data_IF_793372593994
#
_entry.id   IF_793372593994
#
_cell.length_a   1.000
_cell.length_b   1.000
_cell.length_c   1.000
_cell.angle_alpha   90.00
_cell.angle_beta   90.00
_cell.angle_gamma   90.00
#
_symmetry.space_group_name_H-M   'P 1'
#
loop_
_entity.id
_entity.type
_entity.pdbx_description
1 polymer ?
#
# COMPACT_ATOMS: atom_id res chain seq x y z
N UNK A 1 -87.02 -36.63 110.75
CA UNK A 1 -85.33 -36.10 110.71
C UNK A 1 -84.51 -37.10 110.14
N UNK A 2 -84.59 -36.57 108.71
CA UNK A 2 -84.17 -35.12 108.16
C UNK A 2 -82.78 -34.31 109.25
N UNK A 3 -81.26 -35.25 108.16
CA UNK A 3 -80.14 -34.21 109.19
C UNK A 3 -78.43 -35.11 108.25
N UNK A 4 -78.48 -34.93 107.15
CA UNK A 4 -77.27 -35.06 106.60
C UNK A 4 -77.34 -34.33 105.31
N UNK A 5 -77.37 -32.81 105.22
CA UNK A 5 -76.87 -32.41 103.94
C UNK A 5 -75.81 -30.93 104.06
N UNK A 6 -74.92 -30.74 105.09
CA UNK A 6 -74.37 -29.57 105.52
C UNK A 6 -73.23 -29.90 104.08
N UNK A 7 -72.40 -31.41 104.40
CA UNK A 7 -71.33 -31.52 104.92
C UNK A 7 -70.50 -32.05 103.43
N UNK A 8 -72.03 -32.68 102.81
CA UNK A 8 -71.54 -33.24 101.67
C UNK A 8 -71.83 -32.20 100.53
N UNK A 9 -72.27 -30.68 100.97
CA UNK A 9 -71.92 -29.44 99.74
C UNK A 9 -70.66 -28.98 100.10
N UNK A 10 -70.16 -28.80 100.83
CA UNK A 10 -68.54 -28.47 101.56
C UNK A 10 -67.33 -29.41 100.51
N UNK A 11 -68.00 -30.43 100.48
CA UNK A 11 -66.66 -31.32 99.44
C UNK A 11 -66.95 -31.10 98.03
N UNK A 12 -68.63 -31.12 98.05
CA UNK A 12 -68.85 -31.17 96.45
C UNK A 12 -68.30 -29.89 95.61
N UNK A 13 -68.49 -28.54 97.13
CA UNK A 13 -68.02 -27.40 95.83
C UNK A 13 -65.91 -27.37 96.11
N UNK A 14 -65.33 -28.40 96.57
CA UNK A 14 -63.95 -28.27 96.27
C UNK A 14 -63.67 -29.05 95.66
N UNK A 15 -64.41 -30.10 95.31
CA UNK A 15 -63.91 -31.06 93.86
C UNK A 15 -64.35 -30.24 92.86
N UNK A 16 -65.77 -29.63 92.89
CA UNK A 16 -66.39 -28.66 91.33
C UNK A 16 -64.76 -27.55 91.40
N UNK A 17 -64.10 -27.09 92.25
CA UNK A 17 -63.43 -26.13 92.22
C UNK A 17 -62.37 -26.98 91.42
N UNK A 18 -61.30 -28.27 92.17
CA UNK A 18 -60.54 -29.48 91.43
C UNK A 18 -61.19 -29.18 90.10
N UNK A 19 -61.71 -29.42 89.71
CA UNK A 19 -62.64 -30.00 88.40
C UNK A 19 -62.24 -29.01 87.07
N UNK A 20 -62.85 -27.87 88.16
CA UNK A 20 -62.61 -26.51 86.66
C UNK A 20 -61.31 -26.30 86.21
N UNK A 21 -60.47 -26.65 87.49
CA UNK A 21 -59.05 -26.36 87.73
C UNK A 21 -58.37 -27.20 86.25
N UNK A 22 -58.72 -28.49 86.53
CA UNK A 22 -58.36 -29.65 85.59
C UNK A 22 -58.58 -29.76 84.71
N UNK A 23 -59.98 -29.13 84.03
CA UNK A 23 -60.42 -28.45 82.77
C UNK A 23 -59.49 -27.44 82.26
N UNK A 24 -59.36 -26.57 83.00
CA UNK A 24 -58.35 -25.36 82.64
C UNK A 24 -56.76 -25.83 82.12
N UNK A 25 -56.51 -26.33 82.75
CA UNK A 25 -55.46 -26.99 82.59
C UNK A 25 -55.02 -27.84 81.43
N UNK A 26 -56.19 -28.97 80.97
CA UNK A 26 -56.26 -29.68 79.80
C UNK A 26 -56.87 -28.42 78.55
N UNK A 27 -57.44 -27.52 78.74
CA UNK A 27 -57.62 -26.41 77.75
C UNK A 27 -56.12 -25.74 77.17
N UNK A 28 -55.25 -25.57 78.68
CA UNK A 28 -54.18 -24.91 78.28
C UNK A 28 -53.00 -25.82 77.54
N UNK A 29 -53.00 -27.09 78.23
CA UNK A 29 -52.58 -28.19 77.25
C UNK A 29 -52.66 -28.62 75.43
N UNK A 30 -54.40 -28.27 75.37
CA UNK A 30 -54.37 -28.64 74.42
C UNK A 30 -54.13 -27.43 73.54
N UNK A 31 -54.42 -26.15 74.02
CA UNK A 31 -53.47 -24.98 73.24
C UNK A 31 -52.15 -24.85 73.23
N UNK A 32 -51.49 -25.16 74.08
CA UNK A 32 -49.74 -25.58 73.85
C UNK A 32 -49.26 -26.25 72.88
N UNK A 33 -49.97 -27.16 72.39
CA UNK A 33 -49.97 -28.26 71.70
C UNK A 33 -50.35 -27.98 70.44
N UNK A 34 -51.67 -27.64 70.09
CA UNK A 34 -51.86 -26.63 68.90
C UNK A 34 -50.94 -25.42 68.54
N UNK A 35 -50.19 -24.61 69.71
CA UNK A 35 -49.08 -24.03 69.18
C UNK A 35 -48.09 -24.45 68.62
N UNK A 36 -47.64 -25.86 69.89
CA UNK A 36 -46.30 -26.64 69.12
C UNK A 36 -46.86 -27.33 67.64
N UNK A 37 -48.01 -28.05 67.16
CA UNK A 37 -47.88 -28.58 66.13
C UNK A 37 -47.45 -27.37 64.81
N UNK A 38 -48.49 -26.34 65.36
CA UNK A 38 -48.37 -24.90 64.10
C UNK A 38 -46.77 -24.55 64.04
N UNK A 39 -46.09 -24.48 64.79
CA UNK A 39 -44.83 -24.06 65.06
C UNK A 39 -43.97 -25.15 64.23
N UNK A 40 -43.76 -26.65 64.02
CA UNK A 40 -43.38 -27.12 63.56
C UNK A 40 -43.83 -27.66 62.08
N UNK A 41 -45.21 -27.05 61.97
CA UNK A 41 -45.67 -27.22 60.59
C UNK A 41 -45.13 -26.26 59.55
N UNK A 42 -44.75 -24.77 60.42
CA UNK A 42 -44.13 -23.25 60.12
C UNK A 42 -43.22 -23.99 60.05
N UNK A 43 -42.13 -24.44 60.76
CA UNK A 43 -40.79 -24.39 60.59
C UNK A 43 -40.60 -25.52 59.39
N UNK A 44 -41.40 -26.59 59.39
CA UNK A 44 -40.93 -27.70 57.83
C UNK A 44 -41.35 -26.81 56.93
N UNK A 45 -42.04 -25.85 56.58
CA UNK A 45 -42.50 -24.98 55.17
C UNK A 45 -41.55 -24.28 55.42
N UNK A 46 -40.47 -23.81 56.19
CA UNK A 46 -39.59 -22.70 55.91
C UNK A 46 -38.08 -23.80 55.24
N UNK A 47 -38.17 -24.80 56.02
CA UNK A 47 -37.31 -25.67 55.22
C UNK A 47 -37.05 -26.44 53.95
N UNK A 48 -38.28 -26.67 53.78
CA UNK A 48 -38.77 -26.91 52.06
C UNK A 48 -38.72 -25.92 51.31
N UNK A 49 -38.93 -24.10 51.64
CA UNK A 49 -38.42 -22.82 51.15
C UNK A 49 -36.80 -22.87 51.15
N UNK A 50 -36.22 -22.99 51.62
CA UNK A 50 -34.65 -23.09 52.34
C UNK A 50 -33.88 -24.31 50.95
N UNK A 51 -34.10 -24.82 51.53
CA UNK A 51 -34.31 -26.21 50.47
C UNK A 51 -34.17 -26.12 49.14
N UNK A 52 -35.40 -25.28 48.83
CA UNK A 52 -36.00 -24.62 47.24
C UNK A 52 -34.62 -23.94 46.92
N UNK A 53 -34.73 -22.85 47.45
CA UNK A 53 -33.89 -21.69 47.36
C UNK A 53 -32.01 -22.24 47.36
N UNK A 54 -31.98 -22.89 48.40
CA UNK A 54 -30.07 -23.50 48.04
C UNK A 54 -29.86 -24.34 46.60
N UNK A 55 -30.72 -24.87 46.41
CA UNK A 55 -30.83 -25.70 44.69
C UNK A 55 -31.21 -24.74 43.70
N UNK A 56 -31.66 -23.73 43.84
CA UNK A 56 -32.02 -22.60 42.83
C UNK A 56 -30.42 -21.74 42.83
N UNK A 57 -29.98 -21.05 43.99
CA UNK A 57 -28.73 -20.60 43.73
C UNK A 57 -27.43 -21.25 43.50
N UNK A 58 -27.58 -22.95 43.58
CA UNK A 58 -26.18 -23.55 43.15
C UNK A 58 -26.72 -23.74 41.60
N UNK A 59 -27.67 -23.84 41.17
CA UNK A 59 -28.05 -23.91 39.69
C UNK A 59 -27.49 -22.87 39.09
N UNK A 60 -27.80 -21.63 39.75
CA UNK A 60 -27.43 -20.19 39.26
C UNK A 60 -26.11 -20.29 38.65
N UNK A 61 -25.14 -20.74 40.43
CA UNK A 61 -23.94 -20.47 40.22
C UNK A 61 -22.97 -21.78 38.98
N UNK A 62 -23.76 -22.92 38.65
CA UNK A 62 -23.15 -23.95 37.63
C UNK A 62 -23.50 -23.05 36.62
N UNK A 63 -24.35 -22.73 36.53
CA UNK A 63 -24.57 -21.66 34.97
C UNK A 63 -23.71 -20.66 34.75
N UNK A 64 -23.77 -19.85 35.81
CA UNK A 64 -22.72 -18.45 35.45
C UNK A 64 -21.10 -19.05 35.32
N UNK A 65 -20.87 -20.16 36.10
CA UNK A 65 -19.24 -21.05 36.07
C UNK A 65 -19.33 -20.94 34.46
N UNK A 66 -20.11 -21.79 34.02
CA UNK A 66 -20.19 -22.62 32.54
C UNK A 66 -20.28 -21.88 31.53
N UNK A 67 -20.93 -20.00 31.66
CA UNK A 67 -20.68 -19.08 31.02
C UNK A 67 -19.58 -18.62 31.13
N UNK A 68 -19.01 -18.26 32.50
CA UNK A 68 -17.66 -17.96 32.45
C UNK A 68 -16.23 -18.91 31.65
N UNK A 69 -16.63 -19.72 31.96
CA UNK A 69 -15.43 -21.02 31.19
C UNK A 69 -16.22 -20.62 29.77
N UNK A 70 -16.85 -20.06 29.58
CA UNK A 70 -17.39 -20.50 27.65
C UNK A 70 -16.67 -18.98 27.44
N UNK A 71 -17.06 -18.01 28.56
CA UNK A 71 -16.47 -16.94 27.92
C UNK A 71 -14.85 -16.89 27.65
N UNK A 72 -14.52 -17.04 28.49
CA UNK A 72 -12.65 -17.68 29.00
C UNK A 72 -12.05 -17.93 27.21
N UNK A 73 -12.69 -19.82 27.11
CA UNK A 73 -12.34 -20.15 25.44
C UNK A 73 -12.43 -18.82 24.65
N UNK A 74 -13.60 -17.96 24.13
CA UNK A 74 -13.65 -17.25 23.62
C UNK A 74 -12.99 -16.26 23.39
N UNK A 75 -12.23 -15.69 24.47
CA UNK A 75 -11.33 -14.35 24.62
C UNK A 75 -9.91 -15.68 24.46
N UNK A 76 -10.09 -16.42 24.52
CA UNK A 76 -8.70 -17.08 24.21
C UNK A 76 -8.58 -17.46 22.62
N UNK A 77 -9.29 -17.66 22.03
CA UNK A 77 -9.66 -17.53 20.57
C UNK A 77 -9.65 -16.71 19.76
N UNK A 78 -9.94 -15.39 20.74
CA UNK A 78 -9.74 -14.14 19.80
C UNK A 78 -8.11 -13.79 20.22
N UNK A 79 -7.82 -13.96 21.14
CA UNK A 79 -6.19 -13.36 21.49
C UNK A 79 -5.54 -14.40 20.28
N UNK A 80 -5.70 -15.39 20.59
CA UNK A 80 -4.69 -16.23 19.36
C UNK A 80 -5.47 -15.40 17.79
N UNK A 81 -6.48 -15.36 17.18
CA UNK A 81 -6.46 -14.86 16.42
C UNK A 81 -6.02 -13.13 16.21
N UNK A 82 -5.66 -12.83 17.15
CA UNK A 82 -5.15 -11.37 17.08
C UNK A 82 -3.43 -11.43 16.71
N UNK A 83 -3.12 -12.14 17.77
CA UNK A 83 -1.55 -12.60 17.58
C UNK A 83 -1.16 -13.28 16.02
N UNK A 84 -1.97 -13.71 15.45
CA UNK A 84 -1.83 -14.68 14.36
C UNK A 84 -1.96 -12.62 13.18
N UNK A 85 -2.82 -12.76 13.21
CA UNK A 85 -3.21 -11.46 11.98
C UNK A 85 -2.09 -10.18 12.55
N UNK A 86 -1.34 -9.81 14.12
CA UNK A 86 -0.30 -9.14 14.76
C UNK A 86 1.18 -9.32 13.48
N UNK A 87 1.13 -10.70 13.93
CA UNK A 87 2.25 -11.65 12.93
C UNK A 87 2.50 -11.29 12.09
N UNK A 88 1.74 -11.84 11.05
CA UNK A 88 1.34 -11.22 9.25
C UNK A 88 1.51 -10.16 9.65
N UNK A 89 0.76 -9.04 9.91
CA UNK A 89 1.03 -7.74 9.64
C UNK A 89 2.69 -7.08 10.07
N UNK A 90 3.41 -7.82 11.18
CA UNK A 90 4.52 -7.45 11.21
C UNK A 90 5.63 -7.83 10.00
N UNK A 91 5.32 -9.29 9.26
CA UNK A 91 6.02 -9.65 8.61
C UNK A 91 5.92 -8.70 7.25
N UNK A 92 4.19 -8.09 6.86
CA UNK A 92 4.26 -7.37 5.74
C UNK A 92 5.12 -6.21 5.61
N UNK A 93 4.92 -5.66 7.32
CA UNK A 93 5.96 -4.30 7.37
C UNK A 93 7.27 -4.29 7.40
N UNK A 94 7.99 -5.50 7.26
CA UNK A 94 9.13 -5.88 7.03
C UNK A 94 9.12 -5.65 5.62
N UNK A 95 8.24 -6.38 5.03
CA UNK A 95 8.44 -6.85 3.35
C UNK A 95 8.72 -5.42 2.96
N UNK A 96 7.68 -4.86 3.30
CA UNK A 96 7.68 -3.52 2.76
C UNK A 96 8.74 -2.42 2.83
N UNK A 97 9.14 -2.52 3.99
CA UNK A 97 10.59 -1.79 4.86
C UNK A 97 11.98 -1.98 3.53
N UNK A 98 12.12 -3.65 3.62
CA UNK A 98 12.76 -3.80 2.58
C UNK A 98 12.62 -3.41 0.84
N UNK A 99 11.55 -3.44 0.52
CA UNK A 99 10.90 -2.94 -0.92
C UNK A 99 11.19 -0.99 -0.82
N UNK A 100 10.90 -0.34 0.22
CA UNK A 100 11.32 0.91 0.28
C UNK A 100 13.51 1.04 0.48
N UNK A 101 13.61 0.05 0.57
CA UNK A 101 15.40 0.57 0.91
C UNK A 101 16.03 -0.30 -0.11
N UNK A 102 15.48 -0.77 -1.21
CA UNK A 102 15.30 -1.03 -2.68
C UNK A 102 15.24 0.07 -3.45
N UNK A 103 13.92 0.53 -3.20
CA UNK A 103 13.28 1.76 -4.56
C UNK A 103 14.08 2.88 -4.32
N UNK A 104 14.77 3.00 -2.63
CA UNK A 104 15.55 4.61 -2.54
C UNK A 104 17.21 4.22 -3.38
N UNK A 105 17.54 2.77 -3.17
CA UNK A 105 18.68 2.27 -4.03
C UNK A 105 18.84 2.74 -5.33
N UNK A 106 17.55 2.41 -6.31
CA UNK A 106 17.75 2.21 -7.51
C UNK A 106 17.19 3.79 -7.28
N UNK A 107 16.65 4.33 -6.70
CA UNK A 107 16.34 6.19 -6.63
C UNK A 107 17.61 6.76 -7.43
N UNK A 108 18.59 6.06 -6.32
CA UNK A 108 20.08 6.68 -6.30
C UNK A 108 20.85 6.15 -6.80
N UNK A 109 20.84 4.99 -8.12
CA UNK A 109 21.06 4.77 -8.83
C UNK A 109 20.89 5.67 -10.21
N UNK A 110 19.37 5.87 -10.72
CA UNK A 110 18.74 6.62 -11.78
C UNK A 110 19.84 7.60 -11.30
N UNK A 111 19.40 8.38 -10.13
CA UNK A 111 19.76 9.82 -10.29
C UNK A 111 21.66 10.03 -10.51
N UNK A 112 22.33 9.08 -9.97
CA UNK A 112 23.74 8.72 -10.47
C UNK A 112 23.68 8.43 -11.90
N UNK A 113 23.05 7.96 -12.43
CA UNK A 113 23.15 7.76 -13.95
C UNK A 113 22.85 9.25 -15.08
N UNK A 114 21.72 9.34 -14.44
CA UNK A 114 21.50 10.96 -15.20
C UNK A 114 22.56 11.89 -14.74
N UNK A 115 23.07 11.83 -13.57
CA UNK A 115 23.78 13.09 -13.93
C UNK A 115 25.24 12.39 -14.68
N UNK A 116 25.21 11.28 -14.79
CA UNK A 116 26.66 11.06 -15.64
C UNK A 116 26.34 11.35 -17.08
N UNK A 117 25.24 10.77 -17.38
CA UNK A 117 24.74 11.18 -19.16
C UNK A 117 24.45 12.52 -19.19
N UNK A 118 24.44 13.69 -18.45
CA UNK A 118 24.72 14.91 -18.38
C UNK A 118 25.87 15.61 -18.68
N UNK A 119 26.59 14.83 -17.96
CA UNK A 119 28.16 15.21 -17.49
C UNK A 119 28.81 14.54 -18.95
N UNK A 120 28.22 13.62 -19.55
CA UNK A 120 28.98 13.51 -20.85
C UNK A 120 28.63 14.09 -22.32
N UNK A 121 26.92 14.48 -22.09
CA UNK A 121 26.85 15.45 -23.45
C UNK A 121 27.44 17.21 -22.66
N UNK A 122 27.43 17.25 -21.85
CA UNK A 122 28.34 18.91 -21.50
C UNK A 122 29.42 18.11 -22.22
N UNK A 123 30.47 17.37 -22.10
CA UNK A 123 31.73 17.12 -22.67
C UNK A 123 31.81 17.12 -23.83
N UNK A 124 31.03 16.14 -24.39
CA UNK A 124 30.89 16.21 -26.13
C UNK A 124 30.57 17.65 -26.67
N UNK A 125 29.76 18.16 -26.12
CA UNK A 125 29.28 19.55 -26.85
C UNK A 125 30.00 20.58 -26.84
N UNK A 126 31.31 20.59 -25.20
CA UNK A 126 32.19 21.58 -25.53
C UNK A 126 33.42 21.17 -26.97
N UNK A 127 33.67 19.75 -26.86
CA UNK A 127 34.39 19.41 -28.07
C UNK A 127 34.16 19.51 -29.48
N UNK A 128 32.92 19.16 -29.69
CA UNK A 128 32.67 19.81 -30.63
C UNK A 128 32.29 20.92 -31.04
N UNK A 129 32.19 21.94 -30.03
CA UNK A 129 32.34 23.39 -30.19
C UNK A 129 33.84 23.80 -30.99
N UNK A 130 34.66 23.67 -30.04
CA UNK A 130 36.28 23.28 -30.08
C UNK A 130 36.93 23.15 -31.58
N UNK A 131 36.14 21.57 -32.12
CA UNK A 131 36.81 21.13 -33.48
C UNK A 131 35.80 22.42 -34.24
N UNK A 132 35.08 22.60 -33.67
CA UNK A 132 33.61 23.49 -34.90
C UNK A 132 34.81 24.83 -35.31
N UNK A 133 35.30 25.68 -34.07
CA UNK A 133 36.27 26.65 -33.76
C UNK A 133 37.84 26.52 -34.61
N UNK A 134 38.20 25.58 -34.85
CA UNK A 134 39.27 24.70 -35.23
C UNK A 134 38.96 25.19 -36.80
N UNK A 135 38.04 24.25 -37.30
CA UNK A 135 37.49 24.08 -38.52
C UNK A 135 37.38 25.36 -39.36
N UNK A 136 36.47 26.30 -38.68
CA UNK A 136 36.48 27.81 -38.75
C UNK A 136 37.82 28.77 -39.31
N UNK A 137 39.09 28.26 -37.75
CA UNK A 137 40.14 29.24 -38.09
C UNK A 137 40.53 28.34 -39.58
N UNK A 138 41.06 27.17 -39.62
CA UNK A 138 41.76 26.46 -40.58
C UNK A 138 40.99 26.85 -42.49
N UNK A 139 39.51 26.74 -42.26
CA UNK A 139 39.36 27.05 -43.53
C UNK A 139 39.50 28.88 -43.83
N UNK A 140 39.59 29.73 -42.79
CA UNK A 140 39.83 30.99 -43.18
C UNK A 140 40.94 30.94 -43.64
N UNK A 141 42.10 30.58 -42.85
CA UNK A 141 43.64 30.19 -43.25
C UNK A 141 43.31 29.86 -44.80
N UNK A 142 42.79 28.66 -45.18
CA UNK A 142 42.60 27.93 -46.49
C UNK A 142 42.15 29.37 -47.78
N UNK A 143 41.56 29.89 -47.60
CA UNK A 143 40.87 31.13 -48.13
C UNK A 143 42.00 31.90 -47.91
N UNK A 144 42.72 32.37 -47.51
CA UNK A 144 43.48 33.66 -47.36
C UNK A 144 44.65 32.68 -48.61
N UNK A 145 45.16 31.36 -48.16
CA UNK A 145 46.39 31.02 -48.92
C UNK A 145 45.40 30.72 -51.09
N UNK A 146 44.43 30.48 -50.62
CA UNK A 146 43.52 30.46 -51.88
C UNK A 146 43.64 31.95 -52.57
N UNK A 147 42.89 32.68 -51.97
CA UNK A 147 43.32 34.48 -52.68
C UNK A 147 44.41 34.65 -52.97
N UNK A 148 45.51 34.23 -52.26
CA UNK A 148 46.69 34.63 -52.50
C UNK A 148 47.58 33.69 -53.84
N UNK A 149 46.87 32.73 -53.75
CA UNK A 149 47.31 31.81 -55.35
C UNK A 149 46.57 32.38 -56.39
N UNK A 150 45.42 32.83 -56.20
CA UNK A 150 44.64 33.33 -57.29
C UNK A 150 45.04 34.84 -57.98
N UNK A 151 45.40 35.62 -56.61
CA UNK A 151 46.15 36.92 -57.32
C UNK A 151 47.87 36.63 -57.81
N UNK A 152 48.62 35.55 -57.58
CA UNK A 152 49.67 35.65 -57.67
C UNK A 152 49.37 34.60 -59.35
N UNK A 153 48.82 34.10 -59.61
CA UNK A 153 48.26 33.33 -61.06
C UNK A 153 47.48 34.24 -61.70
N UNK A 154 46.92 35.38 -61.24
CA UNK A 154 46.58 36.52 -62.23
C UNK A 154 47.74 36.89 -62.31
N UNK A 155 48.68 37.57 -61.51
CA UNK A 155 49.74 38.28 -61.89
C UNK A 155 50.83 37.69 -63.03
N UNK A 156 50.71 35.90 -62.95
CA UNK A 156 51.71 35.21 -63.89
C UNK A 156 50.30 35.10 -65.19
N UNK A 157 49.76 35.11 -65.85
CA UNK A 157 48.46 35.26 -66.76
C UNK A 157 49.09 36.50 -67.61
N UNK A 158 48.67 38.01 -66.19
CA UNK A 158 48.81 39.34 -66.88
C UNK A 158 50.08 39.36 -67.67
N UNK A 159 51.59 39.01 -66.84
CA UNK A 159 52.69 39.31 -67.39
C UNK A 159 53.16 37.94 -68.72
N UNK A 160 52.13 36.81 -68.67
CA UNK A 160 52.92 36.03 -69.90
C UNK A 160 51.57 36.72 -71.39
N UNK A 161 50.51 37.53 -70.88
CA UNK A 161 49.64 38.08 -72.16
C UNK A 161 50.50 38.92 -72.81
N UNK A 162 51.17 39.70 -71.45
CA UNK A 162 52.39 41.28 -72.02
C UNK A 162 53.17 40.16 -72.78
N UNK A 163 53.76 39.51 -72.27
CA UNK A 163 54.88 39.00 -73.29
C UNK A 163 54.60 38.36 -74.98
N UNK A 164 53.02 37.64 -74.67
CA UNK A 164 52.48 36.85 -75.74
C UNK A 164 52.56 38.31 -76.76
N UNK A 165 51.80 39.24 -76.05
CA UNK A 165 51.51 40.45 -77.01
C UNK A 165 52.59 41.12 -77.80
N UNK A 166 53.54 41.10 -77.14
CA UNK A 166 54.88 41.86 -77.75
C UNK A 166 55.30 40.74 -78.51
N UNK A 167 55.27 39.54 -78.50
CA UNK A 167 55.85 38.48 -79.16
C UNK A 167 54.84 38.56 -80.83
N UNK A 168 53.81 38.76 -80.87
CA UNK A 168 52.60 38.83 -81.17
C UNK A 168 52.33 40.11 -82.58
N UNK A 169 53.53 41.23 -81.60
CA UNK A 169 53.51 42.56 -82.36
C UNK A 169 55.04 42.20 -82.93
N UNK A 170 55.76 41.34 -82.84
CA UNK A 170 57.13 41.15 -83.55
C UNK A 170 56.87 40.21 -84.42
N UNK A 171 55.74 39.33 -84.38
CA UNK A 171 55.15 38.29 -85.74
C UNK A 171 54.12 39.14 -86.55
N UNK A 172 54.03 40.42 -86.67
CA UNK A 172 52.81 41.14 -87.15
C UNK A 172 53.41 41.66 -88.67
N UNK A 173 54.72 41.56 -88.59
CA UNK A 173 55.44 41.80 -90.31
C UNK A 173 56.04 40.83 -91.10
N UNK A 174 55.18 39.28 -90.81
CA UNK A 174 55.14 38.26 -91.77
C UNK A 174 53.62 37.78 -91.38
N UNK A 175 52.50 37.35 -92.82
CA UNK A 175 52.09 36.74 -93.23
C UNK A 175 52.15 35.36 -93.24
N UNK A 176 51.56 34.13 -93.17
CA UNK A 176 52.03 32.56 -93.73
C UNK A 176 52.34 31.83 -92.88
N UNK A 177 51.92 30.98 -92.45
CA UNK A 177 51.59 29.81 -92.32
C UNK A 177 51.29 28.65 -91.21
N UNK A 178 49.85 27.85 -91.71
CA UNK A 178 49.93 26.76 -91.09
C UNK A 178 49.71 26.63 -89.67
N UNK A 179 48.70 26.43 -89.06
CA UNK A 179 47.86 25.00 -88.52
C UNK A 179 49.33 24.00 -87.75
N UNK A 180 49.47 24.02 -86.66
CA UNK A 180 50.45 23.18 -85.76
C UNK A 180 49.33 23.83 -84.32
N UNK A 181 48.02 22.89 -84.41
CA UNK A 181 47.19 22.43 -83.32
C UNK A 181 47.76 21.13 -82.86
N UNK A 182 48.77 21.25 -82.24
CA UNK A 182 49.14 19.83 -81.23
C UNK A 182 49.89 20.31 -80.15
N UNK A 183 49.15 20.39 -78.91
CA UNK A 183 49.49 20.32 -78.05
C UNK A 183 48.30 20.48 -77.39
N UNK A 184 47.95 19.66 -76.82
CA UNK A 184 46.78 19.53 -75.33
C UNK A 184 46.29 17.94 -75.55
N UNK A 185 47.26 16.76 -74.98
CA UNK A 185 46.41 15.77 -73.90
C UNK A 185 46.30 16.78 -72.65
N UNK A 186 45.53 17.20 -72.16
CA UNK A 186 44.98 17.72 -71.24
C UNK A 186 44.55 16.48 -70.59
N UNK A 187 44.86 15.64 -70.19
CA UNK A 187 44.83 14.43 -69.18
C UNK A 187 43.74 14.95 -68.41
N UNK A 188 42.54 14.77 -67.87
CA UNK A 188 41.63 15.11 -67.78
C UNK A 188 41.22 14.82 -66.56
N UNK A 189 41.44 15.61 -65.55
CA UNK A 189 41.35 16.05 -64.14
C UNK A 189 40.98 14.48 -63.00
N UNK A 190 41.41 13.88 -63.01
CA UNK A 190 40.70 12.76 -62.41
C UNK A 190 39.77 12.85 -61.44
N UNK A 191 38.70 11.96 -61.80
CA UNK A 191 37.30 12.30 -61.10
C UNK A 191 37.62 12.44 -59.58
N UNK A 192 37.40 13.30 -58.73
CA UNK A 192 37.04 14.01 -57.70
C UNK A 192 36.65 12.70 -56.58
N UNK A 193 35.55 12.08 -57.16
CA UNK A 193 34.46 11.00 -56.40
C UNK A 193 35.61 9.96 -56.13
N UNK A 194 36.66 9.13 -57.04
CA UNK A 194 37.72 8.29 -55.80
C UNK A 194 38.15 8.56 -54.41
N UNK A 195 38.08 9.46 -54.10
CA UNK A 195 38.54 9.82 -52.85
C UNK A 195 37.34 9.51 -51.90
N UNK A 196 36.01 9.44 -52.62
CA UNK A 196 34.59 9.13 -51.68
C UNK A 196 34.55 7.45 -51.16
N UNK A 197 35.07 7.10 -52.05
CA UNK A 197 35.17 5.56 -52.20
C UNK A 197 36.45 4.71 -51.20
N UNK A 198 37.13 5.02 -50.70
CA UNK A 198 37.47 4.71 -49.63
C UNK A 198 37.01 3.77 -48.53
N UNK A 199 36.34 2.31 -48.87
CA UNK A 199 36.81 1.06 -48.22
C UNK A 199 36.13 1.73 -46.44
N UNK A 200 34.46 1.22 -46.49
CA UNK A 200 33.98 0.81 -45.18
C UNK A 200 35.00 -0.31 -44.67
N UNK A 201 35.68 0.00 -43.84
CA UNK A 201 36.21 -1.22 -42.89
C UNK A 201 34.92 -1.77 -42.11
N UNK A 202 34.64 -2.99 -42.37
CA UNK A 202 33.67 -3.70 -40.92
C UNK A 202 34.04 -3.90 -39.68
N UNK A 203 33.33 -2.90 -38.99
CA UNK A 203 33.77 -3.54 -37.42
C UNK A 203 33.13 -4.97 -37.03
N UNK A 204 34.53 -4.90 -36.28
CA UNK A 204 34.11 -6.85 -35.66
C UNK A 204 33.21 -6.60 -34.67
N UNK A 205 32.77 -7.91 -35.02
CA UNK A 205 31.67 -8.15 -33.36
C UNK A 205 32.25 -8.62 -32.70
N UNK A 206 31.62 -9.05 -31.41
CA UNK A 206 32.69 -9.50 -30.21
C UNK A 206 31.76 -10.65 -29.97
N UNK A 207 32.30 -11.90 -29.99
CA UNK A 207 31.36 -13.45 -30.01
C UNK A 207 31.69 -13.49 -28.32
N UNK A 208 30.27 -13.08 -27.31
CA UNK A 208 30.45 -13.83 -26.24
C UNK A 208 29.91 -15.18 -26.07
N UNK A 209 30.43 -16.73 -26.26
CA UNK A 209 30.02 -17.56 -26.00
C UNK A 209 29.62 -17.57 -24.54
N UNK A 210 28.29 -18.26 -24.08
CA UNK A 210 27.36 -18.55 -22.96
C UNK A 210 27.12 -20.07 -23.67
N UNK A 211 28.27 -21.27 -22.95
CA UNK A 211 27.35 -22.33 -22.73
C UNK A 211 26.14 -22.12 -21.52
N UNK A 212 25.59 -23.04 -21.72
CA UNK A 212 24.38 -23.64 -20.91
C UNK A 212 23.84 -25.01 -21.47
N UNK A 213 24.28 -25.84 -21.27
CA UNK A 213 24.00 -27.35 -21.33
C UNK A 213 22.33 -27.69 -20.84
N UNK A 214 21.84 -28.18 -22.06
CA UNK A 214 20.21 -28.76 -21.78
C UNK A 214 20.19 -30.05 -20.26
N UNK A 215 19.22 -29.94 -19.51
CA UNK A 215 18.71 -31.25 -19.18
C UNK A 215 17.56 -30.94 -18.87
N UNK A 216 16.65 -31.81 -19.71
CA UNK A 216 15.12 -32.09 -19.56
C UNK A 216 14.54 -32.69 -18.25
N UNK A 217 13.32 -32.39 -17.84
CA UNK A 217 13.13 -33.23 -16.92
C UNK A 217 11.49 -32.83 -16.84
N UNK A 218 10.86 -33.87 -17.58
CA UNK A 218 8.85 -33.95 -17.39
C UNK A 218 8.76 -34.59 -16.17
N UNK A 219 7.78 -33.86 -15.98
CA UNK A 219 6.57 -34.49 -15.17
C UNK A 219 5.32 -33.77 -15.46
N UNK A 220 4.08 -34.44 -15.95
CA UNK A 220 3.13 -33.88 -16.25
C UNK A 220 1.77 -34.59 -15.25
N UNK A 221 1.04 -33.52 -14.93
CA UNK A 221 -0.59 -33.16 -14.48
C UNK A 221 -0.99 -32.14 -14.98
N UNK A 222 -1.63 -31.96 -15.59
CA UNK A 222 -3.49 -31.98 -15.39
C UNK A 222 -3.79 -31.37 -14.81
N UNK A 223 -4.95 -30.46 -14.76
CA UNK A 223 -6.31 -30.65 -15.01
C UNK A 223 -6.69 -29.01 -15.16
N UNK A 224 -7.56 -28.82 -16.52
CA UNK A 224 -8.21 -27.48 -17.00
C UNK A 224 -9.70 -27.79 -15.98
N UNK A 225 -10.06 -26.40 -15.41
CA UNK A 225 -11.34 -26.00 -15.39
C UNK A 225 -11.85 -25.08 -14.43
N UNK A 226 -12.06 -24.16 -15.63
CA UNK A 226 -13.62 -22.90 -15.50
C UNK A 226 -14.07 -22.65 -16.27
N UNK A 227 -15.07 -22.10 -16.36
CA UNK A 227 -15.91 -21.77 -15.63
C UNK A 227 -17.80 -21.99 -15.25
N UNK A 228 -18.66 -21.62 -13.97
CA UNK A 228 -19.63 -20.42 -15.48
C UNK A 228 -19.54 -18.87 -14.93
N UNK A 229 -20.07 -18.33 -15.73
CA UNK A 229 -20.71 -16.94 -15.05
C UNK A 229 -21.81 -16.58 -14.15
N UNK A 230 -21.88 -16.06 -13.31
CA UNK A 230 -22.94 -15.41 -12.68
C UNK A 230 -22.96 -13.92 -13.11
N UNK A 231 -23.58 -13.53 -13.87
CA UNK A 231 -23.73 -11.89 -14.09
C UNK A 231 -24.80 -11.67 -12.85
N UNK A 232 -24.78 -10.10 -12.40
CA UNK A 232 -25.86 -9.26 -12.01
C UNK A 232 -25.32 -7.93 -12.20
N UNK A 233 -26.02 -7.27 -12.79
CA UNK A 233 -25.65 -5.88 -12.96
C UNK A 233 -26.14 -4.74 -11.90
N UNK A 234 -25.34 -3.69 -12.42
CA UNK A 234 -25.86 -2.55 -11.07
C UNK A 234 -26.56 -1.63 -12.30
N UNK A 235 -27.86 -0.81 -11.77
CA UNK A 235 -28.25 0.02 -11.99
C UNK A 235 -29.67 0.20 -11.08
N UNK A 236 -29.66 1.45 -10.46
CA UNK A 236 -31.44 2.13 -10.22
C UNK A 236 -31.89 1.65 -9.03
N UNK A 237 -31.84 2.40 -7.80
CA UNK A 237 -32.94 3.31 -7.32
C UNK A 237 -32.69 3.55 -6.15
N UNK A 238 -32.86 5.26 -6.30
CA UNK A 238 -32.67 6.09 -5.46
C UNK A 238 -34.42 5.67 -4.60
N UNK A 239 -34.70 5.90 -3.27
CA UNK A 239 -36.25 6.80 -2.84
C UNK A 239 -35.79 8.10 -2.01
N UNK A 240 -37.15 8.87 -3.11
CA UNK A 240 -37.23 9.77 -2.29
C UNK A 240 -38.11 9.45 -1.57
N UNK A 241 -37.97 10.40 -0.12
CA UNK A 241 -38.72 10.66 0.62
C UNK A 241 -37.98 11.75 2.10
N UNK A 242 -38.42 12.67 1.86
CA UNK A 242 -38.88 13.90 3.07
C UNK A 242 -40.60 14.00 3.43
N UNK A 243 -41.23 14.21 4.70
CA UNK A 243 -40.74 15.29 5.30
C UNK A 243 -40.19 15.40 6.86
N UNK A 244 -40.42 16.96 7.26
CA UNK A 244 -41.20 17.64 8.16
C UNK A 244 -40.15 17.48 9.71
N UNK A 245 -39.32 18.42 9.21
CA UNK A 245 -39.51 19.42 10.72
C UNK A 245 -40.18 18.92 12.64
N UNK A 246 -39.17 18.63 13.07
CA UNK A 246 -39.40 19.32 14.90
C UNK A 246 -38.13 19.74 15.22
N UNK A 247 -38.17 20.86 15.66
CA UNK A 247 -37.24 21.86 16.53
C UNK A 247 -36.60 20.99 17.68
N UNK A 248 -35.44 21.51 17.48
CA UNK A 248 -34.80 21.67 19.17
C UNK A 248 -33.21 22.80 19.08
N UNK A 249 -33.54 23.70 19.18
CA UNK A 249 -32.37 24.49 20.05
C UNK A 249 -32.03 24.51 21.20
N UNK A 250 -30.66 24.12 20.96
CA UNK A 250 -29.44 24.16 22.54
C UNK A 250 -29.73 25.65 23.06
N UNK A 251 -29.86 26.40 23.72
CA UNK A 251 -29.71 27.66 23.97
C UNK A 251 -28.88 26.98 25.31
N UNK A 252 -27.27 27.19 25.43
CA UNK A 252 -26.66 27.34 26.56
C UNK A 252 -26.76 28.98 26.69
N UNK A 253 -27.20 29.02 27.82
CA UNK A 253 -27.79 30.19 28.84
C UNK A 253 -26.69 30.27 29.76
N UNK A 254 -25.87 31.60 29.94
CA UNK A 254 -24.57 31.87 30.28
C UNK A 254 -24.57 31.64 31.89
N UNK A 255 -23.25 31.82 32.71
CA UNK A 255 -22.87 33.21 33.13
C UNK A 255 -21.26 33.05 33.66
N UNK A 256 -20.78 33.80 34.62
CA UNK A 256 -20.59 35.37 34.30
C UNK A 256 -18.85 35.73 34.16
N UNK A 257 -18.21 36.71 34.40
CA UNK A 257 -17.37 37.40 34.31
C UNK A 257 -16.49 37.22 35.55
N UNK A 258 -15.44 37.23 35.64
CA UNK A 258 -14.14 37.78 37.22
C UNK A 258 -14.32 39.33 36.87
N UNK A 259 -14.39 40.19 38.13
CA UNK A 259 -13.94 41.63 37.95
C UNK A 259 -12.33 41.22 38.51
N UNK A 260 -11.50 41.67 37.27
CA UNK A 260 -10.58 43.40 38.25
C UNK A 260 -10.96 44.12 37.24
#
# INVERSE_FOLDING_TARGET
>A
PAGSAPAVNCVAMETQSLEHQIQSVQRHIAFLKKEQLQLLHDLHLEILRLQKHCTELTHDLEMKELEARQQDIIDQELEEKCKIMEAQLQEKEKDNLELRRELRHKESLVAALRSNLRNKERKFLEELKRRSHRVTVLNTELQKETEAAAYLSFQLHSTKQRLHSSRQRAFKDLPSRDKLSSFEDIESMPDPALFLYTKRHHAPTPHLKSEHRASALSSKMATDQSPPKGGRQKAGQQPHQDPAETASAIRTMGKPKSHL
#
